data_IF_447856950291
#
_entry.id   IF_447856950291
#
_cell.length_a   1.000
_cell.length_b   1.000
_cell.length_c   1.000
_cell.angle_alpha   90.00
_cell.angle_beta   90.00
_cell.angle_gamma   90.00
#
_symmetry.space_group_name_H-M   'P 1'
#
loop_
_entity.id
_entity.type
_entity.pdbx_description
1 polymer ?
#
# COMPACT_ATOMS: atom_id res chain seq x y z
N UNK A 1 -5.20 16.88 -16.82
CA UNK A 1 -5.19 15.54 -17.74
C UNK A 1 -6.69 15.67 -17.93
N UNK A 2 -6.65 15.12 -18.91
CA UNK A 2 -8.11 14.70 -20.17
C UNK A 2 -8.92 13.72 -19.75
N UNK A 3 -9.22 13.31 -18.57
CA UNK A 3 -9.91 12.45 -18.01
C UNK A 3 -10.92 12.06 -18.97
N UNK A 4 -11.64 12.93 -19.87
CA UNK A 4 -13.03 13.12 -20.81
C UNK A 4 -12.93 12.44 -22.02
N UNK A 5 -11.64 11.97 -22.11
CA UNK A 5 -11.35 11.20 -23.57
C UNK A 5 -11.04 9.84 -23.76
N UNK A 6 -11.15 9.28 -21.88
CA UNK A 6 -11.20 7.94 -21.99
C UNK A 6 -12.33 6.98 -21.16
N UNK A 7 -12.59 5.73 -21.46
CA UNK A 7 -13.61 5.10 -20.77
C UNK A 7 -13.04 4.28 -19.73
N UNK A 8 -13.10 5.23 -18.75
CA UNK A 8 -12.58 4.45 -17.64
C UNK A 8 -13.49 3.78 -16.31
N UNK A 9 -14.84 3.09 -16.98
CA UNK A 9 -15.21 1.50 -16.41
C UNK A 9 -14.68 0.52 -16.57
N UNK A 10 -14.46 0.02 -15.91
CA UNK A 10 -13.61 -1.53 -15.61
C UNK A 10 -12.25 -1.65 -15.87
N UNK A 11 -12.28 -0.53 -15.78
CA UNK A 11 -10.31 -0.31 -16.32
C UNK A 11 -9.30 -0.80 -14.47
N UNK A 12 -7.99 -1.09 -15.25
CA UNK A 12 -6.86 -0.70 -13.97
C UNK A 12 -6.27 0.20 -14.88
N UNK A 13 -6.13 1.22 -13.73
CA UNK A 13 -4.79 2.30 -14.21
C UNK A 13 -3.82 2.29 -13.46
N UNK A 14 -2.90 1.98 -14.17
CA UNK A 14 -1.61 2.14 -13.50
C UNK A 14 -0.58 3.33 -13.80
N UNK A 15 -0.20 4.00 -12.38
CA UNK A 15 0.45 5.19 -12.16
C UNK A 15 1.87 4.72 -11.62
N UNK A 16 3.17 4.78 -12.66
CA UNK A 16 4.08 4.10 -12.33
C UNK A 16 4.92 5.21 -11.12
N UNK A 17 4.69 6.83 -11.53
CA UNK A 17 5.16 7.28 -10.62
C UNK A 17 3.76 8.05 -9.75
N UNK A 18 3.97 7.98 -8.76
CA UNK A 18 2.84 8.62 -8.17
C UNK A 18 3.17 10.22 -7.68
N UNK A 19 4.49 10.10 -7.35
CA UNK A 19 5.43 11.31 -6.61
C UNK A 19 5.65 12.80 -7.51
N UNK A 20 5.38 12.35 -9.17
CA UNK A 20 5.45 12.72 -9.69
C UNK A 20 4.24 13.78 -10.31
N UNK A 21 3.18 13.58 -10.13
CA UNK A 21 1.90 13.98 -9.89
C UNK A 21 1.91 15.45 -9.17
N UNK A 22 0.94 16.63 -9.98
CA UNK A 22 1.26 17.52 -9.49
C UNK A 22 -0.14 17.67 -8.33
N UNK A 23 -0.16 18.03 -7.22
CA UNK A 23 -0.76 18.50 -5.75
C UNK A 23 -2.61 18.45 -6.77
N UNK A 24 -3.00 19.38 -7.74
CA UNK A 24 -4.33 19.50 -7.96
C UNK A 24 -4.77 17.79 -9.09
N UNK A 25 -3.33 17.14 -9.64
CA UNK A 25 -3.93 16.18 -10.03
C UNK A 25 -4.02 14.73 -9.13
N UNK A 26 -3.64 14.80 -8.02
CA UNK A 26 -3.38 14.30 -7.23
C UNK A 26 -4.98 14.30 -5.96
N UNK A 27 -5.44 15.54 -5.99
CA UNK A 27 -6.66 15.62 -5.49
C UNK A 27 -8.10 15.13 -6.35
N UNK A 28 -7.44 15.33 -7.72
CA UNK A 28 -8.80 14.93 -9.05
C UNK A 28 -8.76 13.25 -9.35
N UNK A 29 -7.23 12.62 -8.61
CA UNK A 29 -7.84 11.44 -8.47
C UNK A 29 -8.35 10.98 -6.98
N UNK A 30 -8.17 11.25 -5.94
CA UNK A 30 -8.75 11.43 -4.82
C UNK A 30 -10.36 11.57 -4.84
N UNK A 31 -10.80 12.18 -5.69
CA UNK A 31 -11.76 12.73 -6.09
C UNK A 31 -12.43 11.86 -6.40
N UNK A 32 -12.19 11.29 -7.64
CA UNK A 32 -12.78 10.55 -8.56
C UNK A 32 -12.75 8.68 -7.78
N UNK A 33 -11.38 8.35 -7.25
CA UNK A 33 -11.49 7.13 -6.48
C UNK A 33 -12.61 7.29 -5.56
N UNK A 34 -13.25 8.09 -4.77
CA UNK A 34 -14.28 8.44 -3.72
C UNK A 34 -15.70 8.84 -4.34
N UNK A 35 -15.90 8.81 -5.64
CA UNK A 35 -17.36 9.71 -5.93
C UNK A 35 -17.23 8.92 -7.21
N UNK A 36 -16.23 8.20 -7.72
CA UNK A 36 -16.74 7.34 -9.38
C UNK A 36 -16.80 8.77 -10.21
N UNK A 37 -16.72 9.80 -10.10
CA UNK A 37 -17.44 11.28 -10.77
C UNK A 37 -16.49 12.60 -10.17
N UNK A 38 -16.14 12.93 -11.52
CA UNK A 38 -14.74 14.03 -11.33
C UNK A 38 -15.96 15.23 -11.90
N UNK A 39 -15.78 16.30 -11.21
CA UNK A 39 -16.41 17.34 -11.69
C UNK A 39 -15.59 18.54 -11.87
N UNK A 40 -15.65 19.26 -13.27
CA UNK A 40 -15.05 20.57 -13.66
C UNK A 40 -15.57 21.30 -13.97
N UNK A 41 -15.45 22.79 -13.98
CA UNK A 41 -15.81 23.83 -14.68
C UNK A 41 -15.00 24.54 -15.27
N UNK A 42 -14.92 24.47 -17.02
CA UNK A 42 -14.05 25.23 -17.75
C UNK A 42 -14.69 26.33 -18.42
N UNK A 43 -13.87 26.83 -19.10
CA UNK A 43 -14.15 28.68 -19.13
C UNK A 43 -14.05 28.35 -21.03
N UNK A 44 -14.90 28.63 -21.46
CA UNK A 44 -14.96 27.98 -22.96
C UNK A 44 -15.55 29.73 -23.39
N UNK A 45 -14.48 30.18 -24.67
CA UNK A 45 -15.53 31.38 -25.45
C UNK A 45 -16.70 31.09 -26.18
N UNK A 46 -17.66 31.42 -26.27
CA UNK A 46 -19.00 31.40 -27.25
C UNK A 46 -18.62 31.66 -28.54
N UNK A 47 -19.25 32.09 -29.72
CA UNK A 47 -19.04 32.41 -31.05
C UNK A 47 -18.95 33.65 -31.16
N UNK A 48 -19.45 35.17 -30.01
CA UNK A 48 -19.30 35.80 -30.11
C UNK A 48 -18.20 36.83 -29.11
N UNK A 49 -16.88 35.47 -28.49
CA UNK A 49 -16.05 35.96 -28.01
C UNK A 49 -15.76 36.14 -25.75
N UNK A 50 -17.70 36.04 -26.06
CA UNK A 50 -17.70 35.39 -24.21
C UNK A 50 -17.45 34.68 -23.59
N UNK A 51 -16.72 34.44 -22.82
CA UNK A 51 -16.20 33.66 -21.40
C UNK A 51 -17.66 33.19 -20.92
N UNK A 52 -17.77 31.65 -21.21
CA UNK A 52 -18.91 31.26 -20.44
C UNK A 52 -18.46 29.75 -19.91
N UNK A 53 -18.87 29.51 -18.77
CA UNK A 53 -18.33 28.18 -17.91
C UNK A 53 -19.21 27.33 -18.72
N UNK A 54 -18.73 25.71 -19.00
CA UNK A 54 -19.08 24.99 -19.34
C UNK A 54 -19.11 23.90 -18.11
N UNK A 55 -19.82 23.09 -17.51
CA UNK A 55 -19.39 22.32 -16.55
C UNK A 55 -18.95 21.44 -18.00
N UNK A 56 -17.93 20.21 -16.89
CA UNK A 56 -17.49 19.00 -17.39
C UNK A 56 -17.68 17.95 -16.54
N UNK A 57 -18.12 16.90 -17.14
CA UNK A 57 -18.50 15.54 -16.05
C UNK A 57 -17.62 14.70 -16.34
N UNK A 58 -16.77 13.46 -15.86
CA UNK A 58 -16.59 12.54 -16.37
C UNK A 58 -16.69 11.37 -15.28
N UNK A 59 -17.20 10.29 -15.96
CA UNK A 59 -17.90 9.15 -14.79
C UNK A 59 -17.01 8.10 -14.85
N UNK A 60 -16.59 7.33 -14.11
CA UNK A 60 -15.91 5.85 -14.08
C UNK A 60 -16.03 5.61 -12.88
N UNK A 61 -15.51 3.91 -12.92
CA UNK A 61 -15.22 2.92 -11.47
C UNK A 61 -14.13 2.46 -12.02
N UNK A 62 -13.02 2.46 -11.25
CA UNK A 62 -11.63 1.68 -12.02
C UNK A 62 -11.09 1.51 -10.68
N UNK A 63 -9.71 0.12 -10.63
CA UNK A 63 -9.06 0.13 -9.73
C UNK A 63 -7.87 0.96 -10.18
N UNK A 64 -6.70 0.91 -9.32
CA UNK A 64 -5.74 1.79 -9.71
C UNK A 64 -4.89 1.42 -8.83
N UNK A 65 -3.43 1.21 -9.73
CA UNK A 65 -1.93 0.58 -8.78
C UNK A 65 -1.04 1.61 -9.16
N UNK A 66 -0.40 2.05 -8.18
CA UNK A 66 0.80 3.47 -8.23
C UNK A 66 1.81 2.97 -7.24
N UNK A 67 3.03 3.36 -7.83
CA UNK A 67 4.12 3.13 -6.92
C UNK A 67 4.66 4.05 -6.30
N UNK A 68 5.15 4.49 -5.49
CA UNK A 68 5.87 5.67 -4.93
C UNK A 68 6.90 5.35 -3.70
N UNK A 69 8.00 6.43 -3.83
CA UNK A 69 9.33 6.50 -3.12
C UNK A 69 9.10 7.31 -1.66
N UNK A 70 7.85 7.74 -1.67
CA UNK A 70 7.61 8.43 -0.64
C UNK A 70 6.73 7.58 0.70
N UNK A 71 7.98 7.34 1.42
CA UNK A 71 6.78 6.64 2.62
C UNK A 71 5.96 7.68 3.51
N UNK A 72 6.19 8.32 3.78
CA UNK A 72 5.26 9.79 4.14
C UNK A 72 4.07 10.17 2.80
N UNK A 73 3.55 9.33 2.02
CA UNK A 73 2.47 9.34 1.13
C UNK A 73 1.64 10.36 1.74
N UNK A 74 1.10 11.39 1.13
CA UNK A 74 -0.35 11.89 2.66
C UNK A 74 -1.40 11.35 2.58
N UNK A 75 -1.56 11.14 4.26
CA UNK A 75 -2.39 10.51 4.84
C UNK A 75 -4.01 9.53 4.32
N UNK A 76 -4.35 10.88 3.73
CA UNK A 76 -5.43 11.00 2.62
C UNK A 76 -5.28 10.10 1.41
N UNK A 77 -4.00 9.84 0.83
CA UNK A 77 -3.83 8.69 -0.36
C UNK A 77 -3.94 7.32 0.28
N UNK A 78 -3.41 7.42 1.67
CA UNK A 78 -2.72 6.09 2.32
C UNK A 78 -4.54 5.37 2.88
N UNK A 79 -5.15 6.37 3.05
CA UNK A 79 -6.20 5.64 4.14
C UNK A 79 -7.63 5.23 3.06
N UNK A 80 -7.35 5.47 1.32
CA UNK A 80 -8.07 5.19 0.11
C UNK A 80 -7.59 3.79 -0.24
N UNK A 81 -6.64 3.35 0.10
CA UNK A 81 -4.91 2.67 -0.57
C UNK A 81 -4.80 1.38 -0.19
N UNK A 82 -4.46 0.34 -0.36
CA UNK A 82 -3.68 -0.67 0.14
C UNK A 82 -2.35 -0.19 0.38
N UNK A 83 -1.42 -0.31 1.33
CA UNK A 83 -0.43 -0.21 0.98
C UNK A 83 1.10 -1.18 0.78
N UNK A 84 1.40 -1.87 -0.44
CA UNK A 84 1.95 -3.36 -0.19
C UNK A 84 3.61 -2.61 -0.26
N UNK A 85 4.39 -3.04 0.89
CA UNK A 85 6.04 -2.53 0.59
C UNK A 85 6.17 -3.87 0.45
N UNK A 86 7.24 -3.53 -0.59
CA UNK A 86 8.56 -3.60 -1.41
C UNK A 86 9.26 -4.78 -0.40
N UNK A 87 9.70 -5.35 -0.89
CA UNK A 87 11.22 -6.62 -0.13
C UNK A 87 12.18 -6.27 -0.83
N UNK A 88 13.10 -5.30 -0.02
CA UNK A 88 14.33 -4.62 -0.28
C UNK A 88 15.41 -5.31 0.70
N UNK A 89 15.35 -6.14 1.11
CA UNK A 89 16.51 -7.25 1.22
C UNK A 89 17.49 -7.33 0.68
N UNK A 90 18.32 -7.62 1.32
CA UNK A 90 19.89 -8.16 0.57
C UNK A 90 19.89 -9.51 -0.02
N UNK A 91 18.78 -10.48 0.15
CA UNK A 91 18.49 -11.72 -0.04
C UNK A 91 17.42 -11.58 -1.08
N UNK A 92 16.20 -10.90 -0.95
CA UNK A 92 15.33 -10.43 -2.28
C UNK A 92 16.11 -9.84 -3.53
N UNK A 93 16.99 -8.71 -3.49
CA UNK A 93 17.61 -8.15 -4.48
C UNK A 93 18.78 -9.21 -4.90
N UNK A 94 19.22 -10.30 -4.05
CA UNK A 94 20.27 -10.94 -4.34
C UNK A 94 19.34 -12.28 -5.14
N UNK A 95 18.10 -12.50 -5.00
CA UNK A 95 17.04 -13.31 -5.72
C UNK A 95 17.02 -12.46 -7.52
N UNK A 96 16.45 -11.20 -7.28
CA UNK A 96 16.78 -10.31 -7.99
C UNK A 96 17.71 -10.60 -9.26
N UNK A 97 18.85 -9.99 -8.89
CA UNK A 97 20.05 -10.04 -9.43
C UNK A 97 20.59 -11.46 -10.39
N UNK A 98 19.89 -12.53 -9.78
CA UNK A 98 20.29 -13.85 -9.89
C UNK A 98 19.34 -14.38 -11.47
N UNK A 99 18.28 -13.93 -11.29
CA UNK A 99 17.80 -13.64 -12.10
C UNK A 99 17.71 -13.15 -13.42
N UNK A 100 17.61 -11.98 -13.44
CA UNK A 100 18.28 -11.22 -14.57
C UNK A 100 19.43 -11.58 -14.91
N UNK A 101 20.86 -12.07 -14.49
CA UNK A 101 21.54 -12.55 -15.04
C UNK A 101 21.41 -14.21 -15.80
N UNK A 102 20.34 -14.98 -15.02
CA UNK A 102 19.84 -16.41 -15.80
C UNK A 102 19.30 -16.11 -16.91
N UNK A 103 18.22 -14.51 -16.90
CA UNK A 103 17.72 -14.07 -18.44
C UNK A 103 18.46 -13.42 -19.31
N UNK A 104 19.28 -12.86 -18.95
CA UNK A 104 20.30 -12.37 -19.89
C UNK A 104 21.23 -13.77 -20.26
N UNK A 105 21.64 -14.82 -19.90
CA UNK A 105 21.77 -15.83 -20.49
C UNK A 105 20.79 -16.66 -21.27
N UNK A 106 19.72 -16.58 -21.28
CA UNK A 106 19.27 -17.32 -22.12
C UNK A 106 18.92 -18.35 -21.38
N UNK A 107 18.88 -18.81 -20.04
CA UNK A 107 18.11 -19.87 -19.10
C UNK A 107 16.86 -19.60 -18.59
N UNK A 108 16.28 -18.47 -19.00
CA UNK A 108 14.92 -18.39 -18.22
C UNK A 108 13.50 -19.14 -19.73
N UNK A 109 13.07 -19.68 -18.59
CA UNK A 109 12.04 -20.47 -19.80
C UNK A 109 10.90 -19.02 -20.26
N UNK A 110 11.00 -18.14 -21.51
CA UNK A 110 9.93 -17.44 -21.37
C UNK A 110 8.61 -18.26 -21.96
N UNK A 111 8.45 -18.96 -22.06
CA UNK A 111 7.27 -19.42 -22.81
C UNK A 111 6.59 -20.30 -21.72
N UNK A 112 7.22 -20.49 -20.37
CA UNK A 112 6.68 -20.75 -19.32
C UNK A 112 5.67 -20.07 -18.52
N UNK A 113 6.64 -18.51 -18.63
CA UNK A 113 5.87 -17.10 -18.11
C UNK A 113 4.79 -16.75 -19.05
N UNK A 114 4.81 -17.00 -20.29
CA UNK A 114 3.67 -16.36 -21.50
C UNK A 114 2.44 -17.52 -21.10
N UNK A 115 2.98 -18.93 -20.44
CA UNK A 115 1.56 -19.99 -19.86
C UNK A 115 1.21 -19.47 -18.53
N UNK A 116 1.79 -19.02 -18.01
CA UNK A 116 1.03 -18.49 -16.83
C UNK A 116 0.35 -16.97 -16.73
N UNK A 117 0.52 -16.09 -17.43
CA UNK A 117 0.01 -15.08 -18.27
C UNK A 117 -1.39 -15.48 -18.70
N UNK A 118 -1.25 -16.38 -19.59
CA UNK A 118 -2.14 -16.82 -20.48
C UNK A 118 -3.00 -17.60 -19.31
N UNK A 119 -2.91 -18.68 -18.85
CA UNK A 119 -3.75 -18.65 -17.69
C UNK A 119 -4.86 -18.41 -17.06
N UNK A 120 -3.61 -17.29 -16.20
CA UNK A 120 -4.28 -16.01 -15.24
C UNK A 120 -5.37 -15.50 -16.35
N UNK A 121 -4.95 -15.14 -17.51
CA UNK A 121 -6.14 -14.26 -18.44
C UNK A 121 -7.61 -15.20 -18.52
N UNK A 122 -7.36 -16.11 -18.83
CA UNK A 122 -8.64 -16.83 -18.82
C UNK A 122 -8.90 -17.25 -17.65
N UNK A 123 -8.47 -17.63 -16.61
CA UNK A 123 -9.39 -17.43 -15.29
C UNK A 123 -10.12 -16.51 -15.07
N UNK A 124 -9.75 -15.09 -15.39
CA UNK A 124 -9.71 -13.65 -14.80
C UNK A 124 -11.32 -13.64 -16.09
N UNK A 125 -11.18 -14.06 -17.09
CA UNK A 125 -12.31 -14.55 -18.54
C UNK A 125 -13.22 -14.83 -18.30
N UNK A 126 -13.32 -15.77 -17.42
CA UNK A 126 -14.43 -16.89 -17.08
C UNK A 126 -15.16 -16.36 -15.99
N UNK A 127 -14.70 -15.20 -15.26
CA UNK A 127 -15.60 -14.55 -13.69
C UNK A 127 -16.49 -14.76 -14.26
N UNK A 128 -17.84 -14.19 -14.01
CA UNK A 128 -19.00 -13.79 -14.23
C UNK A 128 -19.15 -12.98 -13.09
N UNK A 129 -19.86 -11.67 -13.29
CA UNK A 129 -20.26 -10.15 -12.01
C UNK A 129 -21.73 -10.81 -11.62
N UNK A 130 -20.97 -11.66 -10.53
CA UNK A 130 -22.23 -11.87 -9.13
C UNK A 130 -21.94 -10.33 -8.33
N UNK A 131 -23.45 -10.13 -7.27
CA UNK A 131 -23.45 -9.06 -6.38
C UNK A 131 -22.98 -10.58 -5.36
N UNK A 132 -21.95 -9.99 -4.60
CA UNK A 132 -21.50 -10.55 -3.05
C UNK A 132 -22.39 -10.29 -2.03
N UNK A 133 -22.47 -11.11 -1.42
CA UNK A 133 -23.22 -11.29 0.11
C UNK A 133 -21.98 -11.78 0.87
N UNK A 134 -21.85 -10.84 2.43
CA UNK A 134 -20.77 -11.60 3.01
C UNK A 134 -21.87 -11.78 4.54
N UNK A 135 -22.21 -13.27 4.58
CA UNK A 135 -23.01 -13.18 5.86
C UNK A 135 -22.32 -13.05 7.40
N UNK A 136 -21.39 -12.93 7.54
CA UNK A 136 -20.50 -13.19 8.66
C UNK A 136 -19.79 -11.55 8.45
N UNK A 137 -20.14 -10.03 8.09
CA UNK A 137 -19.92 -8.89 8.53
C UNK A 137 -20.45 -8.72 9.16
N UNK A 138 -21.47 -9.01 10.16
CA UNK A 138 -22.10 -8.69 11.09
C UNK A 138 -21.22 -8.99 12.73
N UNK A 139 -20.59 -10.16 12.59
CA UNK A 139 -19.47 -10.28 13.17
C UNK A 139 -18.20 -9.73 13.16
N UNK A 140 -17.52 -9.85 12.29
CA UNK A 140 -16.16 -8.84 11.72
C UNK A 140 -16.36 -7.83 12.92
N UNK A 141 -15.17 -7.48 13.57
CA UNK A 141 -14.64 -6.59 14.50
C UNK A 141 -13.37 -6.43 13.98
N UNK A 142 -12.81 -4.88 13.84
CA UNK A 142 -11.56 -4.52 13.49
C UNK A 142 -10.85 -3.80 14.76
N UNK A 143 -9.50 -3.72 14.78
CA UNK A 143 -9.27 -3.13 15.84
C UNK A 143 -9.60 -1.50 16.07
N UNK A 144 -10.08 -1.15 17.58
CA UNK A 144 -10.10 0.36 17.70
C UNK A 144 -9.38 1.04 17.97
N UNK A 145 -7.86 0.87 17.57
CA UNK A 145 -7.23 1.50 17.50
C UNK A 145 -6.70 2.25 15.74
N UNK A 146 -6.91 1.21 15.35
CA UNK A 146 -7.25 1.85 13.74
C UNK A 146 -7.28 3.49 13.33
N UNK A 147 -6.96 3.97 12.88
CA UNK A 147 -7.15 5.47 12.40
C UNK A 147 -7.96 4.34 11.63
N UNK A 148 -8.88 5.54 10.90
CA UNK A 148 -10.05 5.78 10.08
C UNK A 148 -10.91 3.74 9.96
N UNK A 149 -11.12 3.42 10.52
CA UNK A 149 -11.96 2.32 11.06
C UNK A 149 -12.90 1.75 10.01
N UNK A 150 -13.62 2.77 9.50
CA UNK A 150 -14.83 2.91 9.11
C UNK A 150 -14.07 2.83 7.28
N UNK A 151 -13.43 3.18 6.81
CA UNK A 151 -12.93 3.31 5.61
C UNK A 151 -12.38 1.73 5.73
N UNK A 152 -11.22 1.15 6.44
CA UNK A 152 -10.74 0.05 6.77
C UNK A 152 -12.03 -1.22 6.31
N UNK A 153 -13.03 -0.86 7.50
CA UNK A 153 -13.92 -1.93 6.88
C UNK A 153 -14.65 -1.52 5.27
N UNK A 154 -15.04 -0.74 5.26
CA UNK A 154 -15.09 -0.95 3.63
C UNK A 154 -13.82 -1.96 2.33
N UNK A 155 -12.85 -1.43 2.63
CA UNK A 155 -12.02 -2.04 2.18
C UNK A 155 -11.67 -3.37 2.41
N UNK A 156 -12.00 -3.88 3.59
CA UNK A 156 -11.62 -5.54 3.85
C UNK A 156 -12.81 -5.90 3.49
N UNK A 157 -14.13 -5.50 3.69
CA UNK A 157 -15.13 -5.75 3.32
C UNK A 157 -15.42 -6.31 1.41
N UNK A 158 -14.79 -5.43 0.91
CA UNK A 158 -14.51 -5.19 -0.55
C UNK A 158 -13.47 -6.68 -1.09
N UNK A 159 -12.51 -7.00 0.00
CA UNK A 159 -11.80 -7.98 -0.40
C UNK A 159 -12.54 -8.65 -0.25
N UNK A 160 -13.04 -9.27 0.59
CA UNK A 160 -13.52 -10.47 0.96
C UNK A 160 -14.49 -10.51 0.13
N UNK A 161 -15.21 -10.49 -0.66
CA UNK A 161 -16.43 -9.86 -1.79
C UNK A 161 -15.47 -10.11 -3.30
N UNK A 162 -14.02 -9.94 -2.94
CA UNK A 162 -13.50 -10.48 -4.62
C UNK A 162 -12.78 -11.58 -3.79
N UNK A 163 -12.40 -12.11 -3.15
CA UNK A 163 -12.07 -13.65 -2.52
C UNK A 163 -13.33 -14.35 -3.29
N UNK A 164 -14.11 -14.30 -2.43
CA UNK A 164 -15.73 -15.35 -3.08
C UNK A 164 -15.65 -14.93 -4.57
N UNK A 165 -15.30 -14.00 -5.35
CA UNK A 165 -15.91 -13.61 -6.91
C UNK A 165 -15.31 -14.33 -7.69
N UNK A 166 -13.52 -14.51 -6.79
CA UNK A 166 -12.69 -15.05 -7.62
C UNK A 166 -12.52 -16.92 -7.66
N UNK A 167 -13.30 -17.44 -5.99
CA UNK A 167 -13.59 -18.35 -5.92
C UNK A 167 -15.33 -18.89 -6.09
N UNK A 168 -15.81 -18.20 -7.13
CA UNK A 168 -17.26 -18.13 -7.43
C UNK A 168 -18.15 -19.92 -7.96
N UNK A 169 -16.94 -21.00 -8.48
CA UNK A 169 -17.12 -22.08 -8.43
C UNK A 169 -17.34 -23.17 -7.90
N UNK A 170 -16.72 -22.20 -6.71
CA UNK A 170 -16.74 -23.10 -5.29
C UNK A 170 -17.63 -22.96 -4.14
N UNK A 171 -18.45 -21.71 -4.60
CA UNK A 171 -19.54 -21.04 -3.82
C UNK A 171 -21.23 -21.35 -4.14
N UNK A 172 -22.03 -21.10 -3.15
CA UNK A 172 -23.37 -20.83 -3.53
C UNK A 172 -23.64 -19.81 -3.79
N UNK A 173 -24.72 -19.65 -4.61
CA UNK A 173 -25.19 -19.10 -5.23
C UNK A 173 -26.81 -18.93 -4.78
N UNK A 174 -27.31 -17.60 -4.05
CA UNK A 174 -28.91 -17.71 -3.00
C UNK A 174 -29.09 -16.21 -3.66
N UNK A 175 -30.39 -16.47 -4.82
CA UNK A 175 -31.40 -15.23 -5.38
C UNK A 175 -30.65 -14.49 -5.68
N UNK A 176 -29.97 -15.36 -7.23
CA UNK A 176 -28.71 -14.83 -7.66
C UNK A 176 -27.63 -14.03 -7.40
N UNK A 177 -27.37 -13.84 -6.28
CA UNK A 177 -26.26 -13.28 -5.35
C UNK A 177 -25.37 -14.69 -4.58
N UNK A 178 -23.83 -14.12 -4.90
CA UNK A 178 -22.67 -15.18 -4.53
C UNK A 178 -22.90 -15.08 -3.20
N UNK A 179 -23.09 -16.29 -2.23
CA UNK A 179 -22.30 -16.24 -0.76
C UNK A 179 -21.15 -16.55 -0.33
N UNK A 180 -20.55 -15.51 0.24
CA UNK A 180 -18.75 -15.59 0.84
C UNK A 180 -19.32 -16.73 2.69
N UNK A 181 -18.34 -17.74 1.78
CA UNK A 181 -17.71 -18.47 2.73
C UNK A 181 -17.07 -17.79 3.90
N UNK A 182 -16.33 -18.65 4.93
CA UNK A 182 -15.64 -18.49 5.98
C UNK A 182 -14.30 -18.24 5.60
N UNK A 183 -13.87 -19.11 4.80
CA UNK A 183 -12.61 -19.05 3.83
C UNK A 183 -11.93 -18.08 3.48
N UNK A 184 -13.60 -17.49 2.29
CA UNK A 184 -12.73 -16.03 2.30
C UNK A 184 -12.57 -14.92 3.01
N UNK A 185 -13.21 -15.00 4.13
CA UNK A 185 -12.81 -14.12 5.49
C UNK A 185 -11.37 -14.08 5.51
N UNK A 186 -11.16 -15.30 6.14
CA UNK A 186 -9.84 -16.02 5.78
C UNK A 186 -8.62 -15.78 5.25
N UNK A 187 -8.92 -16.21 4.07
CA UNK A 187 -7.67 -15.21 2.71
C UNK A 187 -7.75 -14.25 2.16
N UNK A 188 -9.10 -13.41 2.77
CA UNK A 188 -9.06 -12.17 2.70
C UNK A 188 -8.01 -11.10 4.31
N UNK A 189 -8.18 -12.26 5.29
CA UNK A 189 -7.71 -11.61 6.36
C UNK A 189 -5.87 -11.49 6.11
N UNK A 190 -5.70 -12.75 5.53
CA UNK A 190 -4.41 -13.12 5.36
C UNK A 190 -3.55 -12.10 4.44
N UNK A 191 -4.75 -11.77 3.61
CA UNK A 191 -4.20 -10.63 2.68
C UNK A 191 -3.99 -9.28 2.75
N UNK A 192 -4.76 -9.09 3.83
CA UNK A 192 -4.95 -7.48 4.20
C UNK A 192 -4.12 -7.26 5.60
N UNK A 193 -3.48 -8.67 6.30
CA UNK A 193 -2.98 -8.11 7.50
C UNK A 193 -1.85 -7.55 8.24
N UNK A 194 -0.82 -7.68 7.03
CA UNK A 194 0.20 -6.39 7.16
C UNK A 194 -0.54 -5.35 6.95
N UNK A 195 -1.21 -4.86 5.82
CA UNK A 195 -2.19 -3.59 5.64
C UNK A 195 -2.56 -2.93 7.01
N UNK A 196 -3.15 -3.75 7.27
CA UNK A 196 -4.18 -3.41 8.47
C UNK A 196 -2.53 -3.20 9.79
N UNK A 197 -1.70 -4.46 10.04
CA UNK A 197 -1.39 -3.93 10.96
C UNK A 197 -0.16 -2.48 10.67
N UNK A 198 -0.04 -2.25 9.97
CA UNK A 198 0.45 -0.77 8.93
C UNK A 198 -0.50 -0.01 9.19
N UNK A 199 -1.49 0.38 9.37
CA UNK A 199 -2.68 1.34 9.93
C UNK A 199 -2.53 1.53 11.57
N UNK A 200 -2.42 0.37 12.00
CA UNK A 200 -2.39 0.76 13.66
C UNK A 200 -1.14 0.61 14.31
N UNK A 201 0.17 0.65 13.10
CA UNK A 201 1.33 1.02 13.62
C UNK A 201 1.70 2.38 13.55
N UNK A 202 2.62 3.07 14.68
CA UNK A 202 2.73 4.52 14.72
C UNK A 202 3.70 4.83 13.59
N UNK A 203 4.35 3.68 13.14
CA UNK A 203 6.01 3.45 12.76
C UNK A 203 5.17 3.36 10.86
N UNK A 204 5.81 3.72 9.60
CA UNK A 204 5.52 3.34 8.69
C UNK A 204 6.26 2.11 8.50
N UNK A 205 5.86 1.75 7.61
CA UNK A 205 6.83 0.58 7.15
C UNK A 205 8.00 0.04 6.73
N UNK A 206 8.63 1.18 6.32
CA UNK A 206 9.81 1.35 5.78
C UNK A 206 10.89 1.75 7.73
N UNK A 207 10.42 2.99 7.83
CA UNK A 207 10.64 2.72 9.56
C UNK A 207 10.70 1.88 10.96
N UNK A 208 9.78 1.24 10.35
CA UNK A 208 9.57 -0.10 11.25
C UNK A 208 10.19 -1.31 11.03
N UNK A 209 11.03 -1.56 9.59
CA UNK A 209 11.76 -2.73 9.14
C UNK A 209 12.90 -2.01 10.09
N UNK A 210 13.15 -0.71 9.77
CA UNK A 210 14.61 -0.11 10.35
C UNK A 210 15.02 -0.27 11.45
N UNK A 211 13.28 0.50 12.59
CA UNK A 211 13.51 -0.11 13.94
C UNK A 211 13.84 -1.38 14.38
N UNK A 212 13.14 -2.12 13.48
CA UNK A 212 13.37 -3.84 14.04
C UNK A 212 14.53 -4.03 14.14
N UNK A 213 15.67 -4.08 12.66
CA UNK A 213 16.27 -4.38 12.50
C UNK A 213 17.30 -3.40 13.54
N UNK A 214 17.31 -2.80 14.20
CA UNK A 214 18.17 -1.36 14.98
C UNK A 214 18.02 -2.55 16.27
N UNK A 215 16.73 -2.72 17.02
CA UNK A 215 16.68 -4.05 17.81
C UNK A 215 17.53 -5.08 17.79
N UNK A 216 17.01 -5.52 16.52
CA UNK A 216 17.90 -6.57 16.96
C UNK A 216 19.66 -6.67 16.96
N UNK A 217 20.12 -5.04 16.48
CA UNK A 217 21.30 -4.85 16.56
C UNK A 217 21.99 -4.67 18.28
N UNK A 218 21.06 -4.24 18.73
CA UNK A 218 21.23 -3.80 19.98
C UNK A 218 20.96 -4.39 21.02
N UNK A 219 20.04 -5.68 20.97
CA UNK A 219 19.79 -6.44 21.60
C UNK A 219 19.21 -6.37 23.01
N UNK A 220 19.51 -4.74 23.43
CA UNK A 220 19.64 -4.31 24.77
C UNK A 220 19.16 -3.33 24.75
N UNK A 221 17.76 -2.88 25.20
CA UNK A 221 17.40 -1.39 25.67
C UNK A 221 18.48 -0.53 26.13
N UNK A 222 19.30 -0.37 26.92
CA UNK A 222 20.63 -0.14 27.71
C UNK A 222 21.49 0.66 26.50
N UNK A 223 21.38 -0.36 25.65
CA UNK A 223 23.04 0.14 24.64
C UNK A 223 22.64 1.09 23.62
N UNK A 224 23.53 2.13 24.02
CA UNK A 224 24.27 3.48 23.18
C UNK A 224 24.28 2.54 21.51
N UNK A 225 24.32 4.04 21.00
CA UNK A 225 24.35 3.30 19.59
C UNK A 225 24.57 5.20 18.35
N UNK A 226 25.54 4.52 17.63
CA UNK A 226 25.72 5.78 16.49
C UNK A 226 25.20 5.68 15.26
N UNK A 227 25.18 6.55 14.49
CA UNK A 227 24.41 6.35 13.37
C UNK A 227 25.25 5.52 12.41
N UNK A 228 26.95 5.86 12.85
CA UNK A 228 27.94 5.50 11.84
C UNK A 228 27.78 3.81 12.35
N UNK A 229 27.74 3.34 13.54
CA UNK A 229 27.33 1.53 13.47
C UNK A 229 26.35 1.26 13.32
N UNK A 230 25.03 1.69 12.89
CA UNK A 230 24.01 0.93 12.50
C UNK A 230 23.82 1.11 10.71
N UNK A 231 24.90 2.22 9.92
CA UNK A 231 24.97 2.57 8.75
C UNK A 231 25.76 1.22 8.42
N UNK A 232 26.74 0.74 9.02
CA UNK A 232 28.07 -0.08 8.81
C UNK A 232 26.83 -1.76 8.82
N UNK A 233 26.02 -1.95 10.25
CA UNK A 233 25.84 -3.06 9.95
C UNK A 233 24.57 -3.47 9.54
N UNK A 234 23.33 -2.28 8.63
CA UNK A 234 22.49 -2.56 7.99
C UNK A 234 22.79 -2.30 6.38
N UNK A 235 24.10 -1.69 6.41
CA UNK A 235 24.67 -1.48 4.56
C UNK A 235 23.72 0.18 4.05
N UNK A 236 23.03 0.48 5.14
CA UNK A 236 22.42 1.69 4.52
C UNK A 236 23.05 3.15 4.20
N UNK A 237 22.70 3.84 3.10
CA UNK A 237 23.27 5.14 3.19
C UNK A 237 22.99 6.31 4.02
N UNK A 238 23.99 7.04 4.45
CA UNK A 238 24.15 7.52 5.51
C UNK A 238 22.81 8.83 5.14
N UNK A 239 21.76 8.89 4.11
CA UNK A 239 21.04 9.55 4.36
C UNK A 239 19.72 8.79 4.65
N UNK A 240 19.43 7.93 4.29
CA UNK A 240 18.45 7.02 4.82
C UNK A 240 18.70 6.50 5.96
N UNK A 241 19.92 6.12 7.19
CA UNK A 241 20.30 6.27 8.46
C UNK A 241 19.47 7.64 8.96
N UNK A 242 20.31 8.40 8.49
CA UNK A 242 19.99 10.20 9.25
C UNK A 242 18.24 10.29 9.04
N UNK A 243 17.89 10.10 8.21
CA UNK A 243 16.06 10.26 7.89
C UNK A 243 15.58 9.59 9.03
N UNK A 244 15.53 8.37 9.02
CA UNK A 244 14.95 7.06 9.90
C UNK A 244 15.24 7.75 11.28
N UNK A 245 16.47 7.76 11.93
CA UNK A 245 17.20 8.41 13.18
C UNK A 245 15.88 9.85 13.75
N UNK A 246 16.07 10.76 12.54
CA UNK A 246 15.27 11.71 12.78
C UNK A 246 13.65 11.80 13.11
N UNK A 247 13.39 11.25 11.91
CA UNK A 247 11.94 10.78 12.41
C UNK A 247 11.42 9.23 13.64
N UNK A 248 12.52 8.97 14.35
CA UNK A 248 12.52 8.09 15.13
C UNK A 248 12.36 8.90 17.00
N UNK A 249 13.12 10.04 16.33
CA UNK A 249 13.93 10.95 17.51
C UNK A 249 12.13 11.61 17.72
N UNK A 250 11.66 12.30 16.39
CA UNK A 250 10.53 13.25 16.28
C UNK A 250 9.23 12.36 17.07
N UNK A 251 9.31 10.59 16.73
CA UNK A 251 7.93 10.31 17.08
C UNK A 251 8.76 9.46 19.06
N UNK A 252 9.59 10.17 19.22
CA UNK A 252 10.04 9.64 20.90
C UNK A 252 10.44 8.23 21.06
N UNK A 253 10.88 7.08 19.64
CA UNK A 253 11.47 6.12 20.16
C UNK A 253 12.33 5.78 20.38
N UNK A 254 13.76 6.65 20.15
CA UNK A 254 15.38 6.83 20.79
C UNK A 254 14.81 8.80 21.12
N UNK A 255 16.04 8.44 21.49
CA UNK A 255 16.65 10.04 22.45
C UNK A 255 18.15 10.06 22.13
N UNK A 256 18.54 11.45 22.36
CA UNK A 256 20.39 11.32 21.77
C UNK A 256 20.20 10.97 23.97
N UNK A 257 21.40 10.22 24.00
CA UNK A 257 21.97 9.74 24.93
C UNK A 257 23.66 10.55 25.35
N UNK A 258 24.13 11.27 24.44
CA UNK A 258 25.24 12.02 24.51
C UNK A 258 26.38 11.84 23.10
N UNK A 259 27.33 12.03 23.40
CA UNK A 259 27.87 13.17 22.13
C UNK A 259 28.02 14.43 21.87
N UNK A 260 28.91 14.48 20.98
CA UNK A 260 29.52 15.96 20.52
C UNK A 260 28.66 16.49 19.14
N UNK A 261 27.61 17.70 18.94
CA UNK A 261 27.26 17.94 17.89
C UNK A 261 28.15 17.57 16.68
N UNK A 262 29.81 18.04 16.86
CA UNK A 262 30.65 18.15 15.95
C UNK A 262 31.57 16.94 15.42
N UNK A 263 31.39 15.88 16.19
CA UNK A 263 32.40 15.04 16.40
C UNK A 263 31.02 13.49 16.25
N UNK A 264 30.38 13.15 16.94
CA UNK A 264 29.39 11.59 17.05
C UNK A 264 28.33 12.14 17.83
N UNK A 265 27.39 12.14 17.88
CA UNK A 265 26.11 11.77 18.59
C UNK A 265 25.75 10.40 19.06
N UNK A 266 25.46 10.14 19.93
CA UNK A 266 24.99 9.12 20.90
C UNK A 266 23.61 8.70 21.20
N UNK A 267 23.08 7.84 20.51
CA UNK A 267 21.15 7.73 20.36
C UNK A 267 21.20 6.32 21.69
N UNK A 268 19.65 6.36 21.90
CA UNK A 268 19.73 4.80 23.03
C UNK A 268 17.83 5.32 22.91
N UNK A 269 17.60 3.95 22.92
CA UNK A 269 16.15 3.33 22.29
C UNK A 269 15.43 4.39 23.72
N UNK A 270 14.32 4.68 23.58
CA UNK A 270 13.75 5.49 24.58
C UNK A 270 12.25 4.41 24.92
N UNK A 271 11.47 4.23 24.07
CA UNK A 271 10.50 3.29 23.74
C UNK A 271 10.72 1.37 23.04
N UNK A 272 10.93 0.78 23.91
CA UNK A 272 11.19 -0.40 23.45
C UNK A 272 9.74 -1.44 22.79
N UNK A 273 8.92 -1.30 22.28
CA UNK A 273 7.38 -1.36 21.38
C UNK A 273 7.91 -3.27 21.32
N UNK A 274 6.74 -3.64 22.06
CA UNK A 274 6.43 -4.96 21.41
C UNK A 274 5.56 -5.40 19.93
N UNK A 275 6.21 -5.13 19.19
CA UNK A 275 5.39 -4.93 17.69
C UNK A 275 4.60 -6.46 17.66
N UNK A 276 5.86 -7.88 18.05
CA UNK A 276 5.36 -8.87 17.81
C UNK A 276 3.69 -9.00 18.85
N UNK A 277 3.89 -8.61 19.88
CA UNK A 277 2.13 -8.01 20.70
C UNK A 277 1.39 -7.72 19.77
N UNK A 278 1.77 -6.60 19.17
CA UNK A 278 0.87 -6.18 18.48
C UNK A 278 0.16 -6.94 17.53
N UNK A 279 1.17 -7.29 17.04
CA UNK A 279 0.45 -8.41 15.70
C UNK A 279 -0.44 -9.82 16.10
N UNK A 280 -0.12 -10.00 17.43
CA UNK A 280 -0.97 -11.19 18.26
C UNK A 280 -2.41 -10.49 18.65
N UNK A 281 -2.78 -9.23 19.07
CA UNK A 281 -3.55 -7.82 19.42
C UNK A 281 -4.65 -8.23 17.97
N UNK A 282 -4.04 -7.80 16.68
CA UNK A 282 -5.21 -7.92 15.56
C UNK A 282 -5.34 -8.74 15.14
#
# INVERSE_FOLDING_TARGET
YNWGEYDLFKKVIVIEDLDGLEEKALYALREFISNQVLRSSVTVKDKKGNNKSRKKEVKGQFSSLSATTKGETYEDNMNRSFLLAVDESGQQTSKIINYQNRRAAGEVDENQEQESIRFIREVVRLLKPYTVINPFAPKIQLPEKVQQVRRLNEMYQAVIKQVALVNQYQRQVKEGKLVAQIEDVEQATGILFESIVLKVDELDGSLRLFFENLKKYLKDEGKDFTQREIRQHLGLSKTQVFRNIQSLLELEYIKQSGGHPNRCLKYKVSYWDNFLKLREEI
#
